data_IF_134038640572
#
_entry.id   IF_134038640572
#
_cell.length_a   1.000
_cell.length_b   1.000
_cell.length_c   1.000
_cell.angle_alpha   90.00
_cell.angle_beta   90.00
_cell.angle_gamma   90.00
#
_symmetry.space_group_name_H-M   'P 1'
#
loop_
_entity.id
_entity.type
_entity.pdbx_description
1 polymer ?
#
# COMPACT_ATOMS: atom_id res chain seq x y z
N UNK A 1 -16.39 -23.37 -6.47
CA UNK A 1 -16.27 -21.46 -6.06
C UNK A 1 -14.93 -22.01 -5.38
N UNK A 2 -13.76 -20.90 -5.71
CA UNK A 2 -12.14 -21.19 -4.96
C UNK A 2 -12.19 -20.01 -3.96
N UNK A 3 -12.09 -20.44 -2.64
CA UNK A 3 -12.25 -19.24 -2.03
C UNK A 3 -10.78 -18.80 -1.87
N UNK A 4 -10.44 -17.45 -1.69
CA UNK A 4 -9.26 -16.81 -1.57
C UNK A 4 -8.85 -16.62 -0.11
N UNK A 5 -7.61 -17.51 0.09
CA UNK A 5 -6.37 -18.25 0.92
C UNK A 5 -5.70 -16.79 1.09
N UNK A 6 -4.86 -17.04 1.83
CA UNK A 6 -3.88 -16.67 2.94
C UNK A 6 -2.67 -17.41 3.30
N UNK A 7 -1.36 -17.40 2.43
CA UNK A 7 -0.28 -18.35 2.66
C UNK A 7 0.86 -17.33 3.31
N UNK A 8 1.24 -17.45 4.50
CA UNK A 8 2.87 -17.23 5.03
C UNK A 8 3.64 -17.54 3.36
N UNK A 9 4.17 -16.02 3.40
CA UNK A 9 5.19 -16.07 1.70
C UNK A 9 7.03 -16.46 2.60
N UNK A 10 7.87 -16.93 2.44
CA UNK A 10 8.94 -16.88 2.54
C UNK A 10 9.86 -17.29 1.24
N UNK A 11 11.33 -16.33 0.79
CA UNK A 11 11.44 -15.12 1.54
C UNK A 11 10.25 -14.27 1.29
N UNK A 12 9.79 -12.80 2.27
CA UNK A 12 9.25 -11.92 2.16
C UNK A 12 9.44 -11.22 1.06
N UNK A 13 8.53 -10.58 -0.07
CA UNK A 13 8.34 -9.09 -0.46
C UNK A 13 9.49 -7.85 0.12
N UNK A 14 10.60 -7.59 -0.73
CA UNK A 14 10.81 -6.15 -0.42
C UNK A 14 9.88 -4.97 -0.91
N UNK A 15 9.64 -3.97 0.59
CA UNK A 15 8.77 -3.31 0.59
C UNK A 15 8.49 -1.96 -0.33
N UNK A 16 7.60 -1.25 -0.97
CA UNK A 16 7.39 -0.54 -1.98
C UNK A 16 6.50 -0.23 -1.46
N UNK A 17 5.75 -0.07 -0.86
CA UNK A 17 4.50 0.64 -0.04
C UNK A 17 3.98 0.20 1.76
N UNK A 18 3.49 0.81 2.56
CA UNK A 18 3.09 0.83 3.25
C UNK A 18 1.30 0.94 3.35
N UNK A 19 0.67 0.36 3.91
CA UNK A 19 -1.01 0.76 4.12
C UNK A 19 -1.57 0.64 5.15
N UNK A 20 -2.38 1.50 5.70
CA UNK A 20 -2.68 1.76 7.17
C UNK A 20 -4.55 1.99 7.33
N UNK A 21 -5.08 1.75 8.37
CA UNK A 21 -6.16 2.51 8.12
C UNK A 21 -6.80 3.42 9.89
N UNK A 22 -7.87 3.83 10.37
CA UNK A 22 -7.87 4.07 11.47
C UNK A 22 -6.63 5.09 12.06
N UNK A 23 -6.21 4.25 13.36
CA UNK A 23 -5.34 5.36 13.99
C UNK A 23 -3.80 5.00 13.45
N UNK A 24 -3.36 4.03 13.28
CA UNK A 24 -2.02 3.58 12.13
C UNK A 24 -2.51 4.50 10.81
N UNK A 25 -3.39 4.91 10.28
CA UNK A 25 -3.34 5.84 9.56
C UNK A 25 -3.00 7.15 9.40
N UNK A 26 -3.43 7.76 10.86
CA UNK A 26 -2.92 9.12 11.17
C UNK A 26 -1.20 8.98 11.74
N UNK A 27 -0.81 8.16 12.67
CA UNK A 27 0.18 7.74 12.86
C UNK A 27 1.43 7.96 11.16
N UNK A 28 0.78 6.73 10.55
CA UNK A 28 1.62 6.67 9.21
C UNK A 28 1.91 8.18 8.64
N UNK A 29 1.03 8.93 8.21
CA UNK A 29 0.70 10.71 7.85
C UNK A 29 1.57 11.05 8.42
N UNK A 30 1.75 11.38 10.27
CA UNK A 30 2.61 12.06 10.73
C UNK A 30 4.15 11.24 11.07
N UNK A 31 4.47 10.43 10.10
CA UNK A 31 5.53 9.49 9.47
C UNK A 31 6.39 10.24 9.01
N UNK A 32 5.59 10.21 7.55
CA UNK A 32 5.63 10.42 6.27
C UNK A 32 5.76 12.01 5.96
N UNK A 33 5.36 13.19 6.81
CA UNK A 33 5.01 14.41 6.55
C UNK A 33 6.48 14.77 7.04
N UNK A 34 7.54 14.62 7.84
CA UNK A 34 8.92 14.67 8.33
C UNK A 34 9.83 14.67 7.27
N UNK A 35 9.87 13.03 6.37
CA UNK A 35 10.61 12.65 5.56
C UNK A 35 10.15 13.74 4.03
N UNK A 36 9.02 13.77 4.10
CA UNK A 36 8.78 14.52 2.44
C UNK A 36 9.17 15.61 3.20
N UNK A 37 9.49 16.47 3.96
CA UNK A 37 10.30 17.79 4.58
C UNK A 37 11.55 17.71 4.21
N UNK A 38 12.21 16.37 4.48
CA UNK A 38 13.75 15.79 4.22
C UNK A 38 13.45 15.62 2.40
N UNK A 39 13.08 16.14 1.54
CA UNK A 39 12.90 15.75 0.24
C UNK A 39 12.89 14.60 -0.28
N UNK A 40 12.33 13.60 0.64
CA UNK A 40 11.96 12.42 0.14
C UNK A 40 10.70 11.76 -0.79
N UNK A 41 11.28 11.14 -1.58
CA UNK A 41 9.69 11.02 -3.24
C UNK A 41 8.55 9.97 -2.89
N UNK A 42 8.32 9.90 -1.35
CA UNK A 42 6.95 9.16 -1.05
C UNK A 42 5.50 10.26 -1.65
N UNK A 43 5.05 8.89 -2.14
CA UNK A 43 3.71 9.21 -2.80
C UNK A 43 2.47 8.52 -2.13
N UNK A 44 1.41 9.79 -2.11
CA UNK A 44 0.22 8.88 -0.77
C UNK A 44 -0.75 8.92 -2.11
N UNK A 45 -1.62 7.61 -1.71
CA UNK A 45 -3.36 7.85 -1.95
C UNK A 45 -3.86 7.65 -0.38
N UNK A 46 -5.30 8.57 -0.60
CA UNK A 46 -5.85 8.34 0.78
C UNK A 46 -7.55 8.73 0.83
N UNK A 47 -8.58 7.62 1.06
CA UNK A 47 -9.34 8.47 1.42
C UNK A 47 -10.05 8.08 2.97
N UNK A 48 -11.49 8.11 3.25
CA UNK A 48 -11.61 8.18 4.62
C UNK A 48 -11.37 6.91 5.51
N UNK A 49 -10.60 6.30 5.04
CA UNK A 49 -10.65 4.90 5.56
C UNK A 49 -9.35 4.57 5.49
N UNK A 50 -8.55 4.56 4.30
CA UNK A 50 -7.18 4.26 4.31
C UNK A 50 -6.13 5.10 3.67
N UNK A 51 -4.90 5.09 4.20
CA UNK A 51 -4.06 5.87 3.59
C UNK A 51 -2.77 4.50 2.89
N UNK A 52 -2.24 4.96 2.05
CA UNK A 52 -1.20 4.23 1.08
C UNK A 52 -0.51 4.69 0.61
N UNK A 53 0.74 4.68 1.31
CA UNK A 53 2.27 5.26 1.01
C UNK A 53 3.20 4.25 0.32
N UNK A 54 3.23 5.24 -0.75
CA UNK A 54 4.12 4.17 -1.91
C UNK A 54 5.57 5.15 -1.89
N UNK A 55 6.54 4.33 -1.92
CA UNK A 55 8.13 4.89 -1.79
C UNK A 55 9.08 4.02 -1.97
N UNK A 56 10.79 4.26 -1.41
CA UNK A 56 11.35 3.41 -1.40
C UNK A 56 11.23 2.61 0.31
N UNK A 57 11.88 1.75 0.36
CA UNK A 57 11.92 0.81 1.40
C UNK A 57 12.86 1.61 2.62
N UNK A 58 13.60 2.09 2.27
CA UNK A 58 14.08 2.84 3.42
C UNK A 58 13.70 4.43 3.82
N UNK A 59 12.82 4.97 2.86
CA UNK A 59 11.88 5.96 3.11
C UNK A 59 10.49 5.68 3.88
N UNK A 60 10.16 4.31 3.72
CA UNK A 60 8.95 4.44 4.28
C UNK A 60 8.66 4.59 5.82
N UNK A 61 7.83 5.40 6.35
CA UNK A 61 7.36 5.58 7.57
C UNK A 61 6.82 4.14 8.43
N UNK A 62 7.47 3.87 9.71
CA UNK A 62 6.99 2.89 10.23
C UNK A 62 5.18 3.55 11.47
N UNK A 63 4.42 2.26 11.28
CA UNK A 63 3.23 2.98 12.49
C UNK A 63 2.78 1.13 12.67
N UNK A 64 2.97 1.15 13.95
CA UNK A 64 2.13 -0.23 14.65
C UNK A 64 0.57 -0.19 13.81
N UNK A 65 0.69 -1.73 13.46
CA UNK A 65 -0.87 -2.01 12.76
C UNK A 65 -1.11 -1.38 10.77
N UNK A 66 0.23 -1.10 10.71
CA UNK A 66 0.47 -0.64 9.29
C UNK A 66 0.45 -2.12 8.80
N UNK A 67 0.49 -1.98 7.32
CA UNK A 67 1.03 -3.62 6.43
C UNK A 67 1.47 -3.07 5.66
N UNK A 68 3.10 -3.37 5.24
CA UNK A 68 4.15 -3.01 4.59
C UNK A 68 3.77 -4.10 3.30
N UNK A 69 3.80 -3.41 2.11
CA UNK A 69 3.02 -3.94 0.66
C UNK A 69 4.72 -4.30 -0.28
N UNK A 70 4.46 -4.82 -0.94
CA UNK A 70 5.38 -5.43 -2.08
C UNK A 70 4.95 -5.41 -3.84
N UNK A 71 5.46 -5.30 -4.50
CA UNK A 71 5.06 -5.29 -5.97
C UNK A 71 5.12 -6.89 -6.30
N UNK A 72 3.55 -7.32 -6.58
CA UNK A 72 3.60 -8.62 -7.31
C UNK A 72 2.75 -8.45 -8.53
N UNK A 73 3.36 -8.99 -10.07
CA UNK A 73 2.46 -9.11 -10.87
C UNK A 73 1.51 -7.44 -11.40
N UNK A 74 2.65 -6.40 -10.78
CA UNK A 74 1.39 -4.76 -11.14
C UNK A 74 0.52 -4.95 -10.27
N UNK A 75 0.59 -5.63 -9.27
CA UNK A 75 -0.69 -5.32 -7.85
C UNK A 75 0.59 -4.89 -6.60
N UNK A 76 0.10 -4.25 -5.71
CA UNK A 76 0.65 -4.07 -4.13
C UNK A 76 0.04 -5.45 -3.25
N UNK A 77 1.04 -6.14 -2.89
CA UNK A 77 0.44 -7.27 -1.55
C UNK A 77 0.95 -7.10 -0.28
N UNK A 78 0.48 -7.80 0.60
CA UNK A 78 1.25 -8.03 1.81
C UNK A 78 2.91 -8.53 1.32
N UNK A 79 3.91 -7.55 2.07
CA UNK A 79 5.37 -8.16 1.84
C UNK A 79 5.48 -10.04 2.33
N UNK A 80 4.84 -10.27 3.88
CA UNK A 80 4.63 -11.47 4.56
C UNK A 80 3.85 -12.84 3.99
N UNK A 81 2.91 -12.43 2.85
CA UNK A 81 1.56 -12.81 2.95
C UNK A 81 1.89 -13.27 1.29
N UNK A 82 1.10 -14.57 0.75
CA UNK A 82 0.48 -14.23 -0.60
C UNK A 82 -0.85 -14.88 -1.09
N UNK A 83 -1.46 -14.41 -1.92
CA UNK A 83 -2.79 -14.86 -1.95
C UNK A 83 -3.02 -15.99 -2.23
N UNK A 84 -4.05 -17.25 -2.49
CA UNK A 84 -4.09 -18.21 -3.28
C UNK A 84 -5.71 -18.22 -3.87
N UNK A 85 -5.97 -18.53 -4.79
CA UNK A 85 -5.11 -18.12 -6.12
C UNK A 85 -4.20 -17.16 -6.23
N UNK A 86 -2.80 -17.31 -7.19
CA UNK A 86 -2.29 -16.11 -7.26
C UNK A 86 -2.69 -15.13 -7.62
N UNK A 87 -1.59 -13.73 -7.58
CA UNK A 87 -1.97 -12.75 -7.36
C UNK A 87 -2.71 -11.91 -8.79
N UNK A 88 -2.06 -12.44 -9.91
CA UNK A 88 -2.28 -11.78 -11.18
C UNK A 88 -3.78 -12.44 -11.91
N UNK A 89 -4.23 -14.01 -11.39
CA UNK A 89 -5.31 -14.56 -11.06
C UNK A 89 -6.48 -13.26 -10.64
N UNK A 90 -6.10 -13.46 -9.23
CA UNK A 90 -7.01 -12.45 -8.48
C UNK A 90 -7.25 -10.61 -8.96
N UNK A 91 -6.25 -10.51 -9.53
CA UNK A 91 -6.13 -8.94 -9.90
C UNK A 91 -7.01 -8.91 -11.15
N UNK A 92 -6.92 -9.33 -12.19
CA UNK A 92 -7.54 -9.91 -13.33
C UNK A 92 -9.41 -9.82 -12.84
N UNK A 93 -9.41 -10.36 -11.82
CA UNK A 93 -11.19 -10.08 -11.14
C UNK A 93 -11.46 -9.43 -10.66
N UNK A 94 -10.39 -8.14 -10.38
CA UNK A 94 -11.04 -6.96 -9.91
C UNK A 94 -11.68 -5.91 -10.56
N UNK A 95 -11.20 -5.71 -11.91
CA UNK A 95 -11.70 -4.73 -13.24
C UNK A 95 -11.10 -3.66 -13.15
N UNK A 96 -9.62 -3.49 -12.91
CA UNK A 96 -9.15 -2.21 -12.91
C UNK A 96 -9.05 -1.67 -14.33
N UNK A 97 -8.21 -0.33 -14.82
CA UNK A 97 -7.69 0.36 -15.95
C UNK A 97 -6.59 0.00 -15.74
N UNK A 98 -6.11 -0.12 -16.81
CA UNK A 98 -4.48 0.38 -16.98
C UNK A 98 -3.87 1.60 -16.07
N UNK A 99 -2.91 1.91 -15.42
CA UNK A 99 -2.46 2.67 -15.26
C UNK A 99 -2.94 2.88 -13.75
N UNK A 100 -3.92 2.13 -12.96
CA UNK A 100 -4.45 2.11 -11.79
C UNK A 100 -3.30 1.66 -10.81
N UNK A 101 -3.47 1.85 -9.58
CA UNK A 101 -2.62 1.13 -8.13
C UNK A 101 -4.03 0.60 -7.40
N UNK A 102 -3.72 -0.94 -7.75
CA UNK A 102 -4.52 -1.72 -7.18
C UNK A 102 -3.49 -2.31 -5.77
N UNK A 103 -4.28 -2.56 -4.70
CA UNK A 103 -3.63 -2.82 -3.83
C UNK A 103 -4.55 -4.28 -2.76
N UNK A 104 -4.21 -5.46 -2.77
CA UNK A 104 -4.56 -6.60 -2.47
C UNK A 104 -4.93 -7.14 -1.02
N UNK A 105 -5.17 -6.40 -0.32
CA UNK A 105 -5.43 -7.01 1.27
C UNK A 105 -6.29 -8.35 1.96
N UNK A 106 -5.75 -9.02 2.79
CA UNK A 106 -6.47 -9.71 3.27
C UNK A 106 -8.24 -9.32 3.46
N UNK A 107 -9.44 -9.44 3.13
CA UNK A 107 -10.91 -9.09 3.15
C UNK A 107 -10.79 -7.77 2.62
N UNK A 108 -9.84 -7.36 1.76
CA UNK A 108 -10.45 -5.71 0.64
C UNK A 108 -9.61 -6.00 -0.24
N UNK A 109 -10.22 -4.94 -1.08
CA UNK A 109 -9.40 -4.91 -2.33
C UNK A 109 -9.60 -3.37 -2.93
N UNK A 110 -7.83 -2.55 -2.57
CA UNK A 110 -7.60 -1.14 -2.74
C UNK A 110 -8.36 -0.65 -4.16
N UNK A 111 -8.25 -0.09 -5.24
CA UNK A 111 -8.17 0.38 -6.32
C UNK A 111 -8.48 1.99 -6.36
N UNK A 112 -7.45 2.65 -6.64
CA UNK A 112 -7.17 4.26 -7.05
C UNK A 112 -6.28 4.37 -8.32
N UNK A 113 -6.04 5.75 -8.53
CA UNK A 113 -5.35 5.83 -9.91
C UNK A 113 -4.27 6.33 -9.31
N UNK A 114 -2.75 5.93 -9.69
CA UNK A 114 -1.30 5.88 -9.62
C UNK A 114 -1.38 7.00 -9.35
N UNK A 115 -0.30 7.42 -7.71
CA UNK A 115 0.04 8.58 -7.55
C UNK A 115 1.44 8.85 -8.27
N UNK A 116 1.36 9.78 -8.81
CA UNK A 116 2.94 9.67 -9.94
C UNK A 116 4.05 10.77 -9.49
N UNK A 117 2.77 11.63 -8.25
CA UNK A 117 4.00 13.22 -7.48
C UNK A 117 3.92 12.70 -6.11
N UNK A 118 5.01 13.63 -5.73
CA UNK A 118 5.33 13.37 -4.26
C UNK A 118 3.78 14.18 -3.53
N UNK A 119 3.81 13.18 -2.66
CA UNK A 119 2.76 13.74 -1.49
C UNK A 119 2.54 15.17 -0.87
N UNK A 120 1.83 15.67 -1.14
CA UNK A 120 1.75 17.46 -0.39
C UNK A 120 1.92 17.16 1.40
N UNK A 121 2.53 17.40 1.77
CA UNK A 121 3.06 17.29 3.15
C UNK A 121 1.27 17.83 3.93
N UNK A 122 1.72 18.83 3.73
CA UNK A 122 -0.01 19.51 4.66
C UNK A 122 -0.72 19.25 3.98
N UNK A 123 -1.34 18.78 3.00
CA UNK A 123 -2.38 17.88 3.07
C UNK A 123 -2.27 16.53 3.79
N UNK A 124 -0.85 15.97 3.56
CA UNK A 124 -1.15 14.92 4.60
C UNK A 124 -1.13 14.90 6.00
N UNK A 125 -0.56 16.09 6.46
CA UNK A 125 -0.57 16.24 8.07
C UNK A 125 -2.02 16.49 8.27
N UNK A 126 -2.89 16.66 7.69
CA UNK A 126 -4.64 17.39 8.31
C UNK A 126 -5.33 15.90 7.85
N UNK A 127 -4.74 14.34 7.43
CA UNK A 127 -5.54 13.07 7.33
C UNK A 127 -5.63 12.52 8.93
#
# INVERSE_FOLDING_TARGET
MIALQWHRREPPLQSAAVAAQGTAAKHLCAGAVPRLRAGTRLRAVADEHWVVIVGDAHELPWADGAVYLGWEAGTLVPTTVMPFPPTDIVTRSVGHAVGELVVLLPGTVLVSTMPVQPADPELLANR
#
